data_IF_087057534420
#
_entry.id   IF_087057534420
#
_cell.length_a   1.000
_cell.length_b   1.000
_cell.length_c   1.000
_cell.angle_alpha   90.00
_cell.angle_beta   90.00
_cell.angle_gamma   90.00
#
_symmetry.space_group_name_H-M   'P 1'
#
loop_
_entity.id
_entity.type
_entity.pdbx_description
1 polymer ?
#
# COMPACT_ATOMS: atom_id res chain seq x y z
N UNK A 1 42.98 -14.62 -3.63
CA UNK A 1 41.63 -14.20 -3.48
C UNK A 1 40.76 -15.27 -2.74
N UNK A 2 39.88 -14.75 -2.46
CA UNK A 2 38.73 -15.52 -1.60
C UNK A 2 37.34 -16.07 -2.66
N UNK A 3 37.55 -15.19 -4.25
CA UNK A 3 36.77 -15.40 -5.17
C UNK A 3 37.28 -15.97 -6.05
N UNK A 4 37.12 -16.79 -7.28
CA UNK A 4 37.75 -17.34 -8.46
C UNK A 4 37.08 -16.12 -9.31
N UNK A 5 36.57 -15.14 -9.56
CA UNK A 5 36.23 -14.03 -10.39
C UNK A 5 36.94 -12.82 -10.27
N UNK A 6 37.03 -12.38 -10.80
CA UNK A 6 37.72 -10.57 -11.12
C UNK A 6 36.75 -9.84 -10.99
N UNK A 7 35.46 -10.20 -11.84
CA UNK A 7 34.26 -9.03 -11.19
C UNK A 7 32.99 -10.01 -10.59
N UNK A 8 32.71 -9.61 -9.41
CA UNK A 8 31.84 -10.56 -8.80
C UNK A 8 30.54 -10.51 -8.83
N UNK A 9 29.92 -9.03 -9.33
CA UNK A 9 28.82 -9.03 -9.82
C UNK A 9 28.75 -8.50 -11.18
N UNK A 10 27.20 -8.90 -12.02
CA UNK A 10 27.33 -9.00 -13.51
C UNK A 10 26.36 -7.57 -13.40
N UNK A 11 25.71 -6.89 -12.52
CA UNK A 11 24.55 -5.79 -12.54
C UNK A 11 24.35 -5.64 -12.00
N UNK A 12 24.48 -4.13 -11.64
CA UNK A 12 23.89 -3.07 -10.57
C UNK A 12 21.95 -2.86 -10.75
N UNK A 13 21.53 -2.97 -10.17
CA UNK A 13 20.06 -2.98 -10.06
C UNK A 13 19.87 -2.14 -9.05
N UNK A 14 19.43 -0.64 -9.25
CA UNK A 14 18.96 0.20 -8.36
C UNK A 14 17.53 0.30 -8.42
N UNK A 15 16.95 0.02 -6.95
CA UNK A 15 15.72 -0.21 -6.37
C UNK A 15 15.21 1.09 -5.89
N UNK A 16 14.17 1.49 -6.24
CA UNK A 16 13.18 2.65 -5.62
C UNK A 16 12.79 2.65 -4.36
N UNK A 17 12.83 3.91 -3.52
CA UNK A 17 12.71 3.75 -2.31
C UNK A 17 10.89 3.58 -1.92
N UNK A 18 10.29 3.07 -1.09
CA UNK A 18 9.34 3.12 -0.05
C UNK A 18 9.43 4.37 0.59
N UNK A 19 8.35 5.11 -0.06
CA UNK A 19 8.30 6.58 0.95
C UNK A 19 7.51 6.70 1.80
N UNK A 20 7.09 7.52 2.36
CA UNK A 20 6.14 7.36 4.46
C UNK A 20 5.53 8.98 3.55
N UNK A 21 3.98 8.74 4.18
CA UNK A 21 3.42 9.91 3.96
C UNK A 21 3.68 10.37 5.48
N UNK A 22 3.83 11.94 5.33
CA UNK A 22 4.52 13.17 6.42
C UNK A 22 2.92 13.67 6.47
N UNK A 23 2.92 13.79 7.92
CA UNK A 23 1.46 14.52 8.70
C UNK A 23 2.41 16.11 9.09
N UNK A 24 1.54 17.27 8.67
CA UNK A 24 1.97 18.58 9.60
C UNK A 24 1.57 19.32 9.97
N UNK A 25 1.47 19.49 11.08
CA UNK A 25 0.80 20.96 11.83
C UNK A 25 1.50 21.95 11.09
N UNK A 26 0.27 22.84 11.25
CA UNK A 26 0.54 24.23 10.67
C UNK A 26 0.93 25.41 11.97
N UNK A 27 2.06 25.89 12.58
CA UNK A 27 2.45 26.60 13.82
C UNK A 27 2.58 28.21 12.80
N UNK A 28 1.98 28.94 14.27
CA UNK A 28 1.50 30.62 13.53
C UNK A 28 2.21 30.92 15.13
N UNK A 29 3.56 32.17 14.79
CA UNK A 29 4.40 32.48 15.91
C UNK A 29 3.99 34.02 15.70
N UNK A 30 3.35 34.92 16.68
CA UNK A 30 3.52 36.22 16.52
C UNK A 30 4.70 36.69 17.56
N UNK A 31 5.18 38.36 17.16
CA UNK A 31 5.59 39.28 17.73
C UNK A 31 5.07 40.34 18.13
N UNK A 32 5.59 40.96 19.22
CA UNK A 32 4.86 41.98 20.04
C UNK A 32 5.90 43.09 20.09
N UNK A 33 5.49 44.34 19.94
CA UNK A 33 6.35 45.51 19.94
C UNK A 33 5.28 46.11 21.64
N UNK A 34 6.74 45.68 22.32
CA UNK A 34 5.96 47.01 23.92
C UNK A 34 6.12 47.71 23.63
N UNK A 35 4.92 48.35 23.81
CA UNK A 35 4.97 49.63 24.08
C UNK A 35 4.86 50.72 25.46
N UNK A 36 4.44 49.64 26.51
CA UNK A 36 5.14 49.92 28.03
C UNK A 36 4.91 49.21 28.47
N UNK A 37 5.87 48.57 30.10
CA UNK A 37 5.59 47.39 30.78
C UNK A 37 4.61 47.97 32.36
N UNK A 38 3.59 47.52 32.83
CA UNK A 38 3.31 48.38 34.01
C UNK A 38 3.52 47.20 34.98
N UNK A 39 3.83 46.25 35.41
CA UNK A 39 4.30 45.43 36.27
C UNK A 39 5.92 44.93 36.39
N UNK A 40 6.54 44.52 37.69
CA UNK A 40 8.33 44.40 37.08
C UNK A 40 8.13 42.93 36.69
N UNK A 41 7.41 42.62 36.02
CA UNK A 41 7.16 41.09 35.07
C UNK A 41 8.96 41.24 33.79
N UNK A 42 9.55 39.90 34.18
CA UNK A 42 10.41 40.33 33.07
C UNK A 42 10.04 38.93 31.55
N UNK A 43 10.60 40.22 30.52
CA UNK A 43 9.95 39.35 29.57
C UNK A 43 10.16 37.73 29.00
N UNK A 44 11.21 37.31 29.27
CA UNK A 44 11.80 36.21 29.68
C UNK A 44 10.98 35.05 30.53
N UNK A 45 10.14 35.50 31.02
CA UNK A 45 8.95 34.51 31.97
C UNK A 45 7.87 34.94 31.39
N UNK A 46 7.37 35.58 30.40
CA UNK A 46 6.55 35.59 29.55
C UNK A 46 5.95 34.57 28.42
N UNK A 47 5.46 33.59 28.50
CA UNK A 47 5.63 32.32 27.40
C UNK A 47 4.63 32.48 26.45
N UNK A 48 4.37 32.84 25.35
CA UNK A 48 3.26 32.42 24.96
C UNK A 48 3.08 30.65 24.22
N UNK A 49 1.92 30.30 24.51
CA UNK A 49 1.18 28.79 23.87
C UNK A 49 1.77 28.87 22.36
N UNK A 50 2.38 27.65 21.97
CA UNK A 50 2.38 27.19 20.65
C UNK A 50 0.96 27.42 19.62
N UNK A 51 0.48 28.34 18.71
CA UNK A 51 -0.68 27.70 18.40
C UNK A 51 -0.68 27.32 16.67
N UNK A 52 -1.61 26.86 16.45
CA UNK A 52 -1.89 25.74 14.92
C UNK A 52 -3.08 26.33 14.65
N UNK A 53 -3.04 26.15 13.44
CA UNK A 53 -4.39 26.57 12.40
C UNK A 53 -4.26 25.52 11.35
N UNK A 54 -5.26 25.64 10.96
CA UNK A 54 -5.58 24.56 9.58
C UNK A 54 -4.99 25.20 8.58
N UNK A 55 -4.79 24.28 7.66
CA UNK A 55 -3.76 24.50 6.42
C UNK A 55 -3.80 25.80 5.59
N UNK A 56 -5.31 25.55 4.92
CA UNK A 56 -5.70 26.79 4.58
C UNK A 56 -5.22 28.73 5.15
N UNK A 57 -5.97 28.30 6.18
CA UNK A 57 -5.28 30.12 6.72
C UNK A 57 -3.43 29.96 6.80
N UNK A 58 -2.96 29.16 7.27
CA UNK A 58 -1.51 29.24 6.98
C UNK A 58 -1.16 29.21 5.47
N UNK A 59 -1.55 28.71 4.38
CA UNK A 59 -1.04 28.82 3.07
C UNK A 59 -2.13 30.83 2.97
N UNK A 60 -2.53 31.03 3.02
CA UNK A 60 -3.35 32.48 2.86
C UNK A 60 -2.19 33.06 3.76
N UNK A 61 -1.67 33.62 4.85
CA UNK A 61 -0.83 34.01 5.35
C UNK A 61 0.62 33.86 5.25
N UNK A 62 1.16 32.89 3.77
CA UNK A 62 2.09 32.83 3.74
C UNK A 62 2.35 33.86 2.51
N UNK A 63 1.32 34.09 2.09
CA UNK A 63 0.71 35.00 0.71
C UNK A 63 0.48 36.80 1.32
N UNK A 64 0.06 36.69 2.52
CA UNK A 64 -0.12 37.64 3.64
C UNK A 64 -1.33 38.05 3.55
N UNK A 65 -2.08 36.99 3.08
CA UNK A 65 -3.64 37.58 3.31
C UNK A 65 -4.24 36.64 4.81
N UNK A 66 -3.90 37.44 5.57
CA UNK A 66 -4.14 36.66 6.82
C UNK A 66 -6.74 36.91 7.65
N UNK A 67 -6.66 35.48 7.24
CA UNK A 67 -7.62 35.14 7.62
C UNK A 67 -8.18 35.53 9.44
N UNK A 68 -9.56 35.33 9.65
CA UNK A 68 -10.03 35.05 11.28
C UNK A 68 -9.20 34.32 11.86
N UNK A 69 -9.04 33.19 11.52
CA UNK A 69 -8.27 32.21 12.21
C UNK A 69 -6.05 32.34 12.48
N UNK A 70 -6.00 33.43 11.63
CA UNK A 70 -4.56 34.18 11.83
C UNK A 70 -4.96 35.37 13.14
N UNK A 71 -5.94 36.17 12.66
CA UNK A 71 -6.21 37.61 13.47
C UNK A 71 -7.03 36.58 14.69
N UNK A 72 -7.52 35.71 15.40
CA UNK A 72 -7.70 34.70 16.49
C UNK A 72 -6.84 34.55 16.83
N UNK A 73 -5.89 34.21 16.44
CA UNK A 73 -4.32 33.70 16.88
C UNK A 73 -3.58 34.73 17.63
N UNK A 74 -3.73 35.71 16.49
CA UNK A 74 -3.05 37.73 16.57
C UNK A 74 -3.93 38.02 18.20
N UNK A 75 -5.07 37.60 18.32
CA UNK A 75 -5.86 38.78 19.39
C UNK A 75 -5.42 37.64 20.78
N UNK A 76 -5.36 36.41 21.29
CA UNK A 76 -4.96 35.35 21.84
C UNK A 76 -4.11 35.88 22.52
N UNK A 77 -2.81 35.63 21.42
CA UNK A 77 -1.16 36.51 21.74
C UNK A 77 -1.01 37.77 22.38
N UNK A 78 -1.95 38.26 21.91
CA UNK A 78 -2.30 40.00 22.79
C UNK A 78 -2.60 39.50 24.10
N UNK A 79 -3.93 39.09 24.44
CA UNK A 79 -4.50 39.01 25.34
C UNK A 79 -3.69 38.28 26.60
N UNK A 80 -2.99 37.20 26.12
CA UNK A 80 -1.13 36.51 27.09
C UNK A 80 -0.38 37.67 27.62
N UNK A 81 0.02 38.46 26.54
CA UNK A 81 0.87 39.54 27.56
C UNK A 81 0.28 41.07 28.21
N UNK A 82 -1.34 41.35 27.70
CA UNK A 82 -1.42 42.19 28.45
C UNK A 82 -1.85 41.69 30.07
N UNK A 83 -2.62 40.73 29.90
CA UNK A 83 -2.77 39.55 30.79
C UNK A 83 -1.39 39.77 32.29
N UNK A 84 -0.47 39.89 31.49
CA UNK A 84 1.15 39.66 31.82
C UNK A 84 1.16 41.33 32.29
N UNK A 85 0.69 42.09 32.08
CA UNK A 85 0.76 43.86 32.38
C UNK A 85 1.61 44.34 31.46
N UNK A 86 1.74 43.43 29.94
CA UNK A 86 2.04 44.49 28.97
C UNK A 86 1.18 45.43 27.77
N UNK A 87 1.76 46.27 27.78
CA UNK A 87 0.66 47.24 26.76
C UNK A 87 1.48 46.60 25.58
N UNK A 88 1.02 46.15 24.39
CA UNK A 88 1.44 45.58 23.38
C UNK A 88 0.89 46.61 22.07
N UNK A 89 2.17 46.92 21.11
CA UNK A 89 1.35 47.27 19.61
C UNK A 89 1.15 46.01 19.10
N UNK A 90 0.28 45.81 18.52
CA UNK A 90 -0.11 44.63 17.22
C UNK A 90 0.70 44.73 16.38
N UNK A 91 1.39 44.06 15.60
CA UNK A 91 1.80 43.98 14.18
C UNK A 91 1.89 42.87 13.78
N UNK A 92 1.25 42.82 12.91
CA UNK A 92 0.44 41.69 11.78
C UNK A 92 1.49 41.12 10.86
N UNK A 93 2.70 42.33 10.62
CA UNK A 93 3.73 42.43 10.02
C UNK A 93 4.72 40.99 10.40
N UNK A 94 4.93 40.76 11.60
CA UNK A 94 5.86 39.96 12.52
C UNK A 94 5.26 38.61 12.42
N UNK A 95 4.65 37.87 12.06
CA UNK A 95 4.28 36.35 11.93
C UNK A 95 5.27 35.21 11.52
N UNK A 96 5.74 34.95 12.05
CA UNK A 96 6.36 33.38 11.85
C UNK A 96 5.36 32.11 11.23
N UNK A 97 5.67 31.90 10.22
CA UNK A 97 4.86 30.75 10.13
C UNK A 97 6.16 29.35 9.84
N UNK A 98 5.62 28.39 10.36
CA UNK A 98 6.40 27.22 10.53
C UNK A 98 5.29 26.19 9.90
N UNK A 99 5.51 24.87 9.05
CA UNK A 99 5.25 23.61 9.06
C UNK A 99 5.87 22.29 9.86
N UNK A 100 5.08 21.70 10.96
CA UNK A 100 6.20 21.43 12.00
C UNK A 100 5.80 19.63 11.34
N UNK A 101 6.74 18.30 11.10
CA UNK A 101 6.62 17.45 10.97
C UNK A 101 5.31 16.80 12.56
N UNK A 102 4.47 15.89 12.34
CA UNK A 102 3.40 15.50 13.57
C UNK A 102 3.76 14.13 13.28
N UNK A 103 3.59 13.27 14.19
CA UNK A 103 3.62 11.31 14.51
C UNK A 103 2.61 11.07 13.55
N UNK A 104 2.83 10.38 12.63
CA UNK A 104 1.96 10.06 11.55
C UNK A 104 0.73 9.04 12.48
N UNK A 105 1.32 8.27 13.95
CA UNK A 105 0.59 7.58 14.59
C UNK A 105 -0.68 8.20 15.43
N UNK A 106 -0.51 9.62 15.15
CA UNK A 106 -1.64 10.47 16.19
C UNK A 106 -2.69 11.25 14.69
N UNK A 107 -2.63 10.22 14.13
CA UNK A 107 -3.70 10.63 12.74
C UNK A 107 -4.30 9.96 11.60
N UNK A 108 -5.74 9.80 11.97
CA UNK A 108 -6.59 8.95 11.52
C UNK A 108 -6.55 9.03 10.13
N UNK A 109 -7.22 7.90 9.34
CA UNK A 109 -8.12 7.96 7.94
C UNK A 109 -8.39 8.66 7.47
N UNK A 110 -9.02 9.53 8.09
CA UNK A 110 -9.72 11.00 7.62
C UNK A 110 -8.43 12.42 7.93
N UNK A 111 -7.63 12.14 7.69
CA UNK A 111 -6.32 13.02 7.94
C UNK A 111 -6.81 13.95 9.42
N UNK A 112 -7.29 13.45 10.53
CA UNK A 112 -7.78 14.25 11.75
C UNK A 112 -6.97 13.83 12.80
N UNK A 113 -5.98 14.89 13.30
CA UNK A 113 -5.13 14.98 14.32
C UNK A 113 -5.49 14.56 15.64
N UNK A 114 -5.28 13.31 16.12
CA UNK A 114 -5.41 13.38 17.49
C UNK A 114 -4.97 14.54 18.62
N UNK A 115 -5.57 15.67 18.82
CA UNK A 115 -4.84 16.66 19.57
C UNK A 115 -4.19 16.49 20.79
N UNK A 116 -5.48 15.92 21.54
CA UNK A 116 -4.55 15.54 23.02
C UNK A 116 -3.46 14.51 23.06
N UNK A 117 -2.95 13.51 21.81
CA UNK A 117 -1.76 12.86 22.22
C UNK A 117 -0.82 13.64 21.50
N UNK A 118 -0.70 14.79 20.60
CA UNK A 118 -0.29 15.73 20.01
C UNK A 118 0.47 16.67 21.21
N UNK A 119 -0.18 17.26 22.21
CA UNK A 119 0.15 18.03 23.19
C UNK A 119 0.69 17.22 24.14
N UNK A 120 0.24 15.80 24.45
CA UNK A 120 1.06 15.09 25.44
C UNK A 120 2.74 14.32 24.81
N UNK A 121 2.61 14.53 23.56
CA UNK A 121 3.94 14.10 22.81
C UNK A 121 5.62 14.66 23.50
N UNK A 122 5.05 15.61 23.86
CA UNK A 122 6.39 17.13 24.22
C UNK A 122 5.74 18.54 25.23
N UNK A 123 6.63 18.33 25.66
CA UNK A 123 6.55 19.26 27.38
C UNK A 123 5.94 20.81 26.44
N UNK A 124 6.67 21.07 25.24
CA UNK A 124 6.57 22.17 24.47
C UNK A 124 5.49 22.58 24.29
N UNK A 125 4.22 21.63 23.92
CA UNK A 125 3.16 21.15 22.98
C UNK A 125 2.25 21.15 24.40
N UNK A 126 2.57 21.00 25.47
CA UNK A 126 1.29 21.01 26.29
C UNK A 126 0.39 22.10 26.85
N UNK A 127 0.64 23.03 26.36
CA UNK A 127 -0.11 24.72 26.21
C UNK A 127 -0.38 25.04 24.92
N UNK A 128 -0.26 24.25 24.00
CA UNK A 128 -0.35 24.56 22.57
C UNK A 128 -2.05 24.90 22.27
N UNK A 129 -2.38 25.44 21.66
CA UNK A 129 -3.65 26.02 21.49
C UNK A 129 -4.11 25.46 19.52
N UNK A 130 -4.90 25.01 19.33
CA UNK A 130 -5.47 24.55 18.09
C UNK A 130 -6.84 25.44 17.34
N UNK A 131 -6.67 25.84 16.26
CA UNK A 131 -7.77 26.27 15.64
C UNK A 131 -8.19 25.06 15.19
N UNK A 132 -9.58 24.55 15.28
CA UNK A 132 -10.55 23.83 14.72
C UNK A 132 -11.27 24.30 13.64
N UNK A 133 -11.67 23.09 12.87
CA UNK A 133 -12.46 23.49 11.57
C UNK A 133 -13.40 22.47 12.20
N UNK A 134 -14.69 22.61 12.14
CA UNK A 134 -15.84 21.52 12.78
C UNK A 134 -15.45 20.65 13.76
N UNK A 135 -14.80 21.49 14.86
CA UNK A 135 -14.61 20.50 16.17
C UNK A 135 -13.27 19.73 15.90
N UNK A 136 -12.34 19.60 14.40
CA UNK A 136 -11.73 18.68 14.48
C UNK A 136 -10.23 20.06 14.06
N UNK A 137 -9.18 19.30 13.78
CA UNK A 137 -7.78 19.75 13.22
C UNK A 137 -7.09 18.55 12.17
N UNK A 138 -7.25 19.42 10.71
CA UNK A 138 -5.98 18.44 9.63
C UNK A 138 -5.47 18.47 9.85
N UNK A 139 -5.00 17.47 9.74
CA UNK A 139 -3.02 17.72 9.15
C UNK A 139 -2.68 17.77 7.59
N UNK A 140 -1.82 18.50 7.41
CA UNK A 140 -1.38 18.51 6.05
C UNK A 140 -0.89 17.35 5.64
N UNK A 141 -0.77 16.61 4.41
CA UNK A 141 -0.01 15.53 3.81
C UNK A 141 1.18 15.82 2.88
N UNK A 142 2.61 14.68 3.02
CA UNK A 142 3.07 15.12 1.66
C UNK A 142 4.10 13.99 1.75
N UNK A 143 4.26 13.46 0.57
CA UNK A 143 5.05 11.90 0.52
C UNK A 143 6.84 12.27 0.40
N UNK A 144 7.27 11.70 1.47
CA UNK A 144 8.82 11.82 1.82
C UNK A 144 9.49 11.02 1.94
N UNK A 145 10.40 10.38 1.98
CA UNK A 145 11.54 9.63 2.27
C UNK A 145 10.78 9.40 4.17
N UNK A 146 11.22 8.29 4.35
CA UNK A 146 10.66 7.93 5.16
C UNK A 146 11.78 8.31 6.57
N UNK A 147 11.69 8.34 7.40
CA UNK A 147 12.50 9.30 8.66
C UNK A 147 12.27 9.67 9.94
N UNK A 148 13.22 8.69 10.89
CA UNK A 148 12.80 8.58 12.30
C UNK A 148 12.33 10.24 12.81
N UNK A 149 13.14 11.26 12.21
CA UNK A 149 13.04 13.12 12.57
C UNK A 149 11.76 13.61 11.61
N UNK A 150 11.30 12.96 10.68
CA UNK A 150 9.95 13.11 9.97
C UNK A 150 8.52 12.58 10.64
N UNK A 151 8.62 11.41 11.64
CA UNK A 151 7.81 10.71 12.00
C UNK A 151 6.72 9.92 11.41
N UNK A 152 7.41 9.81 10.16
CA UNK A 152 6.79 9.31 9.09
C UNK A 152 6.78 7.80 8.84
N UNK A 153 7.49 7.13 9.73
CA UNK A 153 8.42 5.76 9.48
C UNK A 153 6.98 4.56 10.01
N UNK A 154 6.98 3.76 9.20
CA UNK A 154 6.13 2.45 9.49
C UNK A 154 6.75 1.26 9.68
N UNK A 155 6.55 1.20 11.30
CA UNK A 155 7.45 0.21 11.67
C UNK A 155 7.02 -1.48 11.10
N UNK A 156 7.67 -2.08 10.44
CA UNK A 156 7.40 -3.58 10.02
C UNK A 156 7.36 -4.49 10.78
N UNK A 157 7.85 -4.53 12.40
CA UNK A 157 7.01 -5.11 13.05
C UNK A 157 5.44 -4.86 13.97
N UNK A 158 5.21 -4.04 13.86
CA UNK A 158 3.46 -3.94 13.84
C UNK A 158 2.84 -4.69 12.21
N UNK A 159 3.43 -4.43 11.09
CA UNK A 159 2.78 -4.59 10.13
C UNK A 159 2.93 -6.29 9.77
N UNK A 160 4.21 -6.91 10.45
CA UNK A 160 4.19 -8.41 10.73
C UNK A 160 3.36 -8.64 11.81
N UNK A 161 3.12 -8.17 12.87
CA UNK A 161 1.96 -8.60 13.88
C UNK A 161 0.73 -8.13 13.42
N UNK A 162 0.38 -7.64 12.31
CA UNK A 162 -1.14 -7.22 11.72
C UNK A 162 -1.80 -8.39 10.74
N UNK A 163 -0.43 -8.42 10.13
CA UNK A 163 -0.63 -9.07 8.61
C UNK A 163 0.20 -10.33 8.41
N UNK A 164 1.10 -10.33 9.16
CA UNK A 164 2.16 -11.45 8.84
C UNK A 164 3.04 -11.14 7.78
N UNK A 165 4.22 -12.13 8.06
CA UNK A 165 5.76 -11.65 7.29
C UNK A 165 5.07 -11.69 5.92
N UNK A 166 4.82 -12.71 5.39
CA UNK A 166 4.05 -13.25 3.85
C UNK A 166 3.28 -12.01 3.38
N UNK A 167 2.49 -11.36 4.04
CA UNK A 167 1.64 -10.32 3.38
C UNK A 167 2.77 -9.67 3.45
N UNK A 168 3.10 -9.02 4.29
CA UNK A 168 4.56 -7.36 3.97
C UNK A 168 5.47 -7.92 2.77
N UNK A 169 6.18 -8.96 2.94
CA UNK A 169 6.53 -9.35 1.24
C UNK A 169 6.20 -9.27 0.38
N UNK A 170 5.10 -9.77 0.10
CA UNK A 170 4.53 -10.19 -1.20
C UNK A 170 4.02 -8.32 -2.07
N UNK A 171 3.38 -7.59 -0.75
CA UNK A 171 3.07 -6.49 -0.79
C UNK A 171 3.98 -5.31 -0.94
N UNK A 172 5.05 -5.55 -0.49
CA UNK A 172 6.31 -4.34 -1.08
C UNK A 172 6.68 -4.62 -2.54
N UNK A 173 6.53 -6.23 -3.12
CA UNK A 173 6.99 -6.71 -4.30
C UNK A 173 5.36 -6.20 -5.76
N UNK A 174 4.83 -6.20 -4.27
CA UNK A 174 3.47 -5.71 -5.47
C UNK A 174 2.72 -4.43 -5.76
N UNK A 175 3.74 -3.34 -4.81
CA UNK A 175 3.57 -1.67 -4.90
C UNK A 175 4.00 -1.35 -5.68
N UNK A 176 4.26 -1.90 -6.77
CA UNK A 176 5.35 -1.23 -8.16
C UNK A 176 6.33 -1.46 -8.97
N UNK A 177 6.66 -1.56 -9.80
CA UNK A 177 7.69 -1.45 -10.90
C UNK A 177 9.06 -1.36 -9.79
N UNK A 178 10.19 -1.71 -9.64
CA UNK A 178 11.26 -2.27 -9.03
C UNK A 178 12.24 -0.98 -8.97
N UNK A 179 12.24 -0.07 -10.07
CA UNK A 179 13.32 0.99 -9.88
C UNK A 179 11.82 2.10 -9.54
N UNK A 180 10.75 2.67 -9.41
CA UNK A 180 10.23 3.53 -8.83
C UNK A 180 10.16 4.13 -7.46
N UNK A 181 10.04 5.24 -7.40
CA UNK A 181 9.37 5.02 -5.86
C UNK A 181 8.51 5.34 -5.76
N UNK A 182 7.66 5.25 -4.77
CA UNK A 182 6.44 4.26 -3.71
C UNK A 182 5.82 4.64 -2.64
N UNK A 183 4.86 5.45 -2.39
CA UNK A 183 4.40 5.76 -1.01
C UNK A 183 3.39 4.82 -0.35
N UNK A 184 4.01 4.22 0.40
CA UNK A 184 3.33 3.78 1.51
C UNK A 184 1.87 3.48 1.68
N UNK A 185 1.30 2.35 1.65
CA UNK A 185 -0.19 2.94 1.99
C UNK A 185 -0.80 1.56 2.34
N UNK A 186 -0.72 1.75 4.02
CA UNK A 186 -1.11 0.15 4.63
C UNK A 186 -2.61 -0.44 4.29
N UNK A 187 -3.41 0.59 3.78
CA UNK A 187 -4.22 -0.33 3.35
C UNK A 187 -4.50 -0.67 2.20
N UNK A 188 -3.54 -0.97 1.37
CA UNK A 188 -3.16 -1.36 0.27
C UNK A 188 -2.74 -3.08 0.82
N UNK A 189 -2.24 -3.58 1.91
CA UNK A 189 -1.78 -4.58 1.87
C UNK A 189 -2.96 -5.32 2.51
N UNK A 190 -4.14 -5.20 2.66
CA UNK A 190 -5.71 -6.00 2.78
C UNK A 190 -5.92 -6.32 1.88
N UNK A 191 -5.51 -6.34 0.35
CA UNK A 191 -5.71 -6.69 -0.54
C UNK A 191 -5.28 -8.19 -0.74
N UNK A 192 -3.80 -8.20 -0.54
CA UNK A 192 -2.15 -9.35 -0.50
C UNK A 192 -2.79 -10.07 0.35
N UNK A 193 -3.12 -9.94 1.50
CA UNK A 193 -3.50 -10.86 2.62
C UNK A 193 -4.92 -11.64 2.64
N UNK A 194 -5.78 -10.77 2.33
CA UNK A 194 -6.90 -11.55 1.57
C UNK A 194 -6.72 -12.49 0.28
N UNK A 195 -5.68 -12.13 -0.46
CA UNK A 195 -5.30 -13.23 -1.64
C UNK A 195 -4.39 -14.47 -0.96
N UNK A 196 -3.47 -13.82 -0.06
CA UNK A 196 -3.12 -14.96 0.88
C UNK A 196 -4.32 -15.76 1.77
N UNK A 197 -5.27 -15.20 2.10
CA UNK A 197 -6.51 -16.60 2.76
C UNK A 197 -6.92 -16.55 1.83
N UNK A 198 -7.36 -16.42 0.93
CA UNK A 198 -7.95 -17.31 -0.81
C UNK A 198 -6.65 -18.56 -1.07
N UNK A 199 -5.39 -17.90 -0.94
CA UNK A 199 -4.64 -18.93 -1.14
C UNK A 199 -4.92 -20.39 -0.92
N UNK A 200 -4.83 -19.85 0.69
CA UNK A 200 -4.97 -21.19 1.38
C UNK A 200 -6.10 -21.68 1.70
N UNK A 201 -7.19 -21.51 1.61
CA UNK A 201 -9.16 -22.06 0.49
C UNK A 201 -8.38 -22.60 -0.09
N UNK A 202 -8.00 -22.48 -1.45
CA UNK A 202 -7.87 -23.53 -3.08
C UNK A 202 -7.35 -24.53 -1.90
N UNK A 203 -6.64 -24.80 -0.71
CA UNK A 203 -5.33 -26.07 -0.58
C UNK A 203 -6.16 -26.82 0.73
N UNK A 204 -6.52 -25.92 1.54
CA UNK A 204 -7.32 -26.09 3.36
C UNK A 204 -8.80 -26.28 2.88
N UNK A 205 -9.67 -27.49 2.59
CA UNK A 205 -11.94 -26.50 3.02
C UNK A 205 -11.77 -26.57 4.47
N UNK A 206 -12.83 -27.10 4.62
CA UNK A 206 -13.06 -27.25 6.20
C UNK A 206 -13.31 -28.30 6.60
N UNK A 207 -13.35 -29.14 5.92
CA UNK A 207 -12.51 -30.66 6.07
C UNK A 207 -11.38 -31.22 6.32
N UNK A 208 -10.56 -30.61 6.05
CA UNK A 208 -8.61 -30.59 5.89
C UNK A 208 -8.15 -30.11 4.27
N UNK A 209 -6.96 -30.93 3.91
CA UNK A 209 -6.79 -30.87 2.83
C UNK A 209 -7.16 -31.31 1.41
N UNK A 210 -7.56 -30.28 1.04
CA UNK A 210 -8.53 -30.66 -0.62
C UNK A 210 -7.77 -30.50 -1.95
N UNK A 211 -6.90 -31.05 -1.42
CA UNK A 211 -5.71 -31.55 -2.68
C UNK A 211 -5.38 -32.89 -2.39
N UNK A 212 -5.88 -33.99 -4.08
CA UNK A 212 -5.88 -34.77 -4.27
C UNK A 212 -4.58 -35.32 -5.31
N UNK A 213 -4.50 -36.62 -6.10
CA UNK A 213 -3.60 -37.03 -7.19
C UNK A 213 -4.93 -37.17 -8.26
N UNK A 214 -5.58 -36.49 -8.51
CA UNK A 214 -6.88 -36.30 -9.66
C UNK A 214 -5.98 -35.85 -10.87
N UNK A 215 -6.02 -36.17 -12.01
CA UNK A 215 -5.76 -35.81 -13.17
C UNK A 215 -5.95 -34.46 -13.48
N UNK A 216 -4.80 -33.42 -13.72
CA UNK A 216 -5.57 -32.19 -13.92
C UNK A 216 -6.09 -32.31 -15.21
N UNK A 217 -7.15 -31.09 -15.38
CA UNK A 217 -8.12 -30.33 -16.49
C UNK A 217 -6.90 -30.15 -17.32
N UNK A 218 -7.45 -29.57 -19.13
CA UNK A 218 -7.20 -29.45 -19.73
C UNK A 218 -6.78 -27.13 -19.30
N UNK A 219 -7.82 -27.39 -18.35
CA UNK A 219 -7.88 -25.60 -18.30
C UNK A 219 -6.91 -25.23 -16.89
N UNK A 220 -6.80 -26.42 -16.16
CA UNK A 220 -5.64 -26.25 -14.72
C UNK A 220 -4.37 -25.98 -15.79
N UNK A 221 -4.26 -27.19 -16.52
CA UNK A 221 -3.06 -26.83 -17.29
C UNK A 221 -2.44 -25.89 -18.32
N UNK A 222 -3.82 -24.86 -18.83
CA UNK A 222 -3.85 -23.98 -19.25
C UNK A 222 -3.48 -22.82 -18.28
N UNK A 223 -3.59 -22.70 -17.56
CA UNK A 223 -3.80 -21.26 -16.28
C UNK A 223 -2.28 -21.96 -15.72
N UNK A 224 -2.20 -22.71 -15.36
CA UNK A 224 -0.77 -23.29 -14.99
C UNK A 224 0.37 -22.76 -15.73
N UNK A 225 0.24 -22.97 -16.66
CA UNK A 225 1.47 -23.05 -17.89
C UNK A 225 1.24 -21.37 -18.47
N UNK A 226 0.15 -20.91 -18.41
CA UNK A 226 0.04 -19.39 -18.79
C UNK A 226 0.86 -18.72 -17.66
N UNK A 227 0.92 -19.19 -16.32
CA UNK A 227 1.66 -18.54 -14.99
C UNK A 227 2.83 -19.20 -15.12
N UNK A 228 3.70 -20.35 -15.53
CA UNK A 228 4.75 -19.89 -15.33
C UNK A 228 5.74 -19.48 -16.33
N UNK A 229 4.74 -19.10 -17.50
CA UNK A 229 5.43 -18.49 -18.83
C UNK A 229 5.75 -17.01 -17.90
N UNK A 230 4.63 -16.57 -17.46
CA UNK A 230 4.41 -14.88 -17.14
C UNK A 230 5.27 -14.66 -15.89
N UNK A 231 5.34 -15.56 -14.69
CA UNK A 231 6.00 -15.29 -13.69
C UNK A 231 7.64 -15.69 -14.10
N UNK A 232 7.95 -16.35 -15.19
CA UNK A 232 9.34 -16.51 -16.20
C UNK A 232 9.76 -15.13 -16.25
N UNK A 233 9.25 -14.50 -17.47
CA UNK A 233 9.01 -13.87 -17.76
C UNK A 233 9.22 -12.24 -17.15
N UNK A 234 8.46 -12.23 -16.25
CA UNK A 234 8.66 -11.08 -14.89
C UNK A 234 9.72 -11.40 -14.30
N UNK A 235 10.22 -12.17 -13.41
CA UNK A 235 11.38 -12.39 -12.88
C UNK A 235 12.86 -11.82 -13.69
N UNK A 236 12.70 -12.86 -14.95
CA UNK A 236 14.24 -12.20 -15.77
C UNK A 236 14.17 -10.79 -16.39
N UNK A 237 12.70 -9.61 -15.83
CA UNK A 237 12.45 -8.14 -15.99
C UNK A 237 12.69 -7.45 -15.18
N UNK A 238 12.79 -8.62 -13.58
CA UNK A 238 12.52 -7.69 -12.77
C UNK A 238 11.29 -7.22 -12.21
N UNK A 239 10.15 -7.17 -13.39
CA UNK A 239 8.72 -7.05 -13.05
C UNK A 239 8.04 -7.54 -12.05
N UNK A 240 8.61 -8.08 -10.40
CA UNK A 240 8.15 -8.70 -9.62
C UNK A 240 6.47 -8.12 -8.92
N UNK A 241 6.30 -7.20 -9.36
CA UNK A 241 4.42 -6.76 -9.03
C UNK A 241 3.57 -7.01 -9.87
N UNK A 242 4.15 -7.79 -11.51
CA UNK A 242 3.26 -8.15 -12.19
C UNK A 242 3.27 -9.85 -12.09
N UNK A 243 4.04 -10.27 -11.17
CA UNK A 243 4.46 -11.35 -10.87
C UNK A 243 3.08 -11.82 -9.83
N UNK A 244 3.08 -10.73 -8.94
CA UNK A 244 1.94 -10.87 -8.19
C UNK A 244 0.78 -10.83 -8.29
N UNK A 245 0.29 -9.80 -9.18
CA UNK A 245 -1.51 -10.02 -9.88
C UNK A 245 -1.44 -11.47 -10.88
N UNK A 246 -0.39 -11.71 -11.19
CA UNK A 246 -0.15 -13.11 -12.11
C UNK A 246 -0.97 -14.50 -11.09
N UNK A 247 -0.22 -14.36 -10.05
CA UNK A 247 -0.84 -15.32 -9.06
C UNK A 247 -2.34 -15.10 -8.48
N UNK A 248 -2.47 -13.97 -8.49
CA UNK A 248 -3.67 -13.50 -8.32
C UNK A 248 -4.75 -13.81 -8.97
N UNK A 249 -4.60 -14.11 -10.17
CA UNK A 249 -5.68 -14.51 -11.51
C UNK A 249 -4.82 -16.33 -11.55
N UNK A 250 -4.10 -16.84 -10.80
CA UNK A 250 -4.27 -18.18 -11.50
C UNK A 250 -4.80 -18.78 -9.87
N UNK A 251 -5.12 -17.69 -8.85
CA UNK A 251 -5.73 -18.74 -7.65
C UNK A 251 -7.12 -18.66 -8.18
N UNK A 252 -7.59 -17.29 -8.47
CA UNK A 252 -9.07 -17.03 -8.89
C UNK A 252 -9.41 -17.74 -10.24
N UNK A 253 -8.52 -17.96 -11.23
CA UNK A 253 -9.04 -18.99 -12.27
C UNK A 253 -9.48 -20.98 -11.60
N UNK A 254 -8.08 -20.92 -10.66
CA UNK A 254 -8.10 -22.54 -10.39
C UNK A 254 -9.19 -22.72 -8.83
N UNK A 255 -9.49 -21.83 -8.44
CA UNK A 255 -10.64 -22.02 -7.72
C UNK A 255 -12.06 -22.10 -8.40
N UNK A 256 -12.20 -20.97 -9.44
CA UNK A 256 -13.57 -21.22 -10.28
C UNK A 256 -13.35 -22.59 -10.62
N UNK A 257 -12.36 -23.18 -11.16
CA UNK A 257 -12.04 -24.52 -11.76
C UNK A 257 -12.16 -25.72 -10.93
N UNK A 258 -12.13 -24.98 -9.84
CA UNK A 258 -12.28 -26.23 -8.69
C UNK A 258 -11.09 -27.07 -8.43
N UNK A 259 -10.16 -26.68 -8.66
CA UNK A 259 -8.70 -27.35 -9.12
C UNK A 259 -8.16 -28.17 -7.61
N UNK A 260 -8.55 -29.74 -7.74
CA UNK A 260 -7.93 -30.27 -6.42
C UNK A 260 -6.76 -31.26 -6.72
N UNK A 261 -5.79 -30.83 -8.28
CA UNK A 261 -5.10 -31.47 -8.62
C UNK A 261 -3.25 -31.41 -7.71
N UNK A 262 -2.86 -32.33 -7.44
CA UNK A 262 -1.78 -31.98 -6.25
C UNK A 262 -0.90 -31.64 -7.30
N UNK A 263 -0.20 -31.82 -8.92
CA UNK A 263 0.57 -31.36 -9.85
C UNK A 263 0.60 -29.83 -10.11
N UNK A 264 -0.83 -29.59 -10.32
CA UNK A 264 -0.91 -28.35 -10.16
C UNK A 264 -0.65 -27.33 -9.18
N UNK A 265 -1.09 -27.75 -8.15
CA UNK A 265 -0.86 -26.87 -6.66
C UNK A 265 0.21 -27.30 -6.46
N UNK A 266 1.09 -27.89 -6.49
CA UNK A 266 2.55 -28.12 -5.87
C UNK A 266 3.11 -27.45 -6.85
N UNK A 267 3.35 -26.82 -8.09
CA UNK A 267 3.61 -25.93 -9.18
C UNK A 267 3.48 -24.41 -8.61
N UNK A 268 2.35 -24.23 -8.00
CA UNK A 268 1.77 -23.34 -8.37
C UNK A 268 2.46 -22.58 -7.04
N UNK A 269 3.11 -23.46 -5.80
CA UNK A 269 3.14 -22.81 -4.74
C UNK A 269 4.97 -22.87 -4.57
N UNK A 270 5.52 -23.85 -5.69
CA UNK A 270 6.98 -23.28 -6.00
C UNK A 270 7.38 -21.69 -6.89
N UNK A 271 6.08 -21.72 -7.27
CA UNK A 271 6.34 -20.02 -8.09
C UNK A 271 6.17 -19.27 -7.08
N UNK A 272 5.30 -18.83 -6.10
CA UNK A 272 4.90 -18.30 -5.17
C UNK A 272 5.92 -18.20 -3.73
N UNK A 273 6.35 -19.22 -4.06
CA UNK A 273 7.50 -19.61 -2.40
C UNK A 273 8.42 -18.30 -2.74
N UNK A 274 9.15 -17.61 -3.14
CA UNK A 274 10.09 -16.80 -3.42
C UNK A 274 9.47 -15.46 -2.42
N UNK A 275 8.23 -15.31 -2.90
CA UNK A 275 7.24 -13.98 -2.37
C UNK A 275 6.60 -14.29 -1.23
N UNK A 276 5.98 -15.37 -0.77
CA UNK A 276 5.68 -15.88 0.34
C UNK A 276 6.12 -17.26 0.89
N UNK A 277 7.52 -17.31 1.69
CA UNK A 277 8.01 -18.11 2.02
C UNK A 277 7.44 -19.22 3.31
N UNK A 278 7.16 -18.69 4.08
CA UNK A 278 6.36 -19.06 4.94
C UNK A 278 4.76 -20.00 4.81
N UNK A 279 4.13 -19.54 4.38
CA UNK A 279 2.84 -20.15 3.81
C UNK A 279 2.96 -21.70 2.96
N UNK A 280 4.36 -21.19 1.75
CA UNK A 280 4.31 -21.77 0.58
C UNK A 280 4.71 -23.21 1.53
N UNK A 281 6.08 -22.79 2.19
CA UNK A 281 6.28 -23.75 2.87
C UNK A 281 5.56 -24.77 3.83
N UNK A 282 4.63 -24.57 4.40
CA UNK A 282 3.73 -24.83 5.18
C UNK A 282 2.53 -25.79 4.10
N UNK A 283 2.31 -24.89 3.32
CA UNK A 283 1.46 -25.68 2.47
C UNK A 283 1.83 -26.64 1.43
N UNK A 284 2.86 -26.89 1.23
CA UNK A 284 4.18 -27.84 1.06
C UNK A 284 4.49 -28.73 1.57
N UNK A 285 4.57 -28.90 3.06
CA UNK A 285 4.36 -30.12 4.22
C UNK A 285 3.15 -30.34 3.83
N UNK A 286 2.50 -30.15 4.47
CA UNK A 286 0.96 -30.59 3.97
C UNK A 286 0.68 -31.47 2.91
N UNK A 287 1.34 -31.17 1.78
CA UNK A 287 1.09 -31.94 0.41
C UNK A 287 1.88 -33.20 1.06
N UNK A 288 3.25 -33.34 1.67
CA UNK A 288 3.28 -34.48 2.37
C UNK A 288 4.73 -34.72 1.64
N UNK A 289 5.14 -33.21 1.53
CA UNK A 289 6.48 -33.34 0.83
C UNK A 289 7.57 -33.42 2.23
N UNK A 290 9.06 -33.91 2.02
CA UNK A 290 9.76 -34.23 3.68
C UNK A 290 10.69 -33.31 3.18
N UNK A 291 11.25 -32.71 1.72
CA UNK A 291 12.28 -31.91 1.82
C UNK A 291 11.51 -29.84 1.64
N UNK A 292 12.84 -29.16 2.18
CA UNK A 292 12.05 -27.85 1.61
C UNK A 292 11.92 -27.60 0.54
N UNK A 293 10.67 -26.69 0.39
CA UNK A 293 10.49 -25.89 -0.93
C UNK A 293 11.29 -24.88 -1.50
N UNK A 294 12.20 -24.86 -1.08
CA UNK A 294 13.74 -23.60 -1.24
C UNK A 294 14.21 -24.57 -2.38
N UNK A 295 14.40 -25.81 -2.20
CA UNK A 295 15.57 -26.61 -2.74
C UNK A 295 14.74 -27.11 -4.42
N UNK A 296 13.45 -26.75 -3.94
CA UNK A 296 12.58 -27.26 -5.45
C UNK A 296 13.12 -26.73 -6.78
N UNK A 297 13.11 -27.63 -8.09
CA UNK A 297 13.27 -26.63 -9.88
C UNK A 297 12.52 -26.05 -9.90
N UNK A 298 12.50 -25.00 -10.39
CA UNK A 298 11.71 -24.08 -11.25
C UNK A 298 10.76 -25.08 -11.88
N UNK A 299 9.36 -24.73 -12.21
CA UNK A 299 8.38 -25.58 -13.20
C UNK A 299 8.91 -25.44 -14.56
N UNK A 300 8.79 -26.42 -15.05
CA UNK A 300 8.96 -25.98 -16.83
C UNK A 300 8.10 -25.98 -17.68
N UNK A 301 8.17 -24.76 -18.29
CA UNK A 301 7.31 -24.15 -19.29
C UNK A 301 6.76 -25.19 -20.41
N UNK A 302 5.60 -25.72 -20.57
CA UNK A 302 5.53 -26.14 -21.75
C UNK A 302 4.21 -25.55 -22.67
N UNK A 303 4.39 -24.95 -23.52
CA UNK A 303 3.62 -24.43 -24.50
C UNK A 303 2.19 -24.97 -25.12
N UNK A 304 2.46 -26.61 -25.29
CA UNK A 304 1.47 -27.14 -25.79
C UNK A 304 0.16 -27.36 -25.40
N UNK A 305 0.27 -26.80 -23.92
CA UNK A 305 -0.97 -26.79 -22.68
C UNK A 305 -1.54 -25.22 -22.70
N UNK A 306 -0.96 -24.14 -24.28
CA UNK A 306 -1.42 -22.96 -24.54
C UNK A 306 -2.03 -22.78 -25.54
N UNK A 307 -2.06 -24.24 -26.35
CA UNK A 307 -3.02 -24.06 -27.86
C UNK A 307 -4.05 -24.32 -27.50
N UNK A 308 -5.38 -23.05 -27.62
CA UNK A 308 -6.20 -23.26 -28.06
C UNK A 308 -6.79 -24.30 -29.21
N UNK A 309 -7.84 -25.48 -28.88
CA UNK A 309 -8.15 -26.13 -29.95
C UNK A 309 -9.82 -25.55 -30.52
N UNK A 310 -10.23 -24.97 -29.37
CA UNK A 310 -11.74 -24.53 -29.40
C UNK A 310 -12.03 -23.25 -29.03
N UNK A 311 -12.39 -22.39 -29.71
CA UNK A 311 -12.99 -20.76 -29.41
C UNK A 311 -14.63 -21.04 -29.34
N UNK A 312 -15.15 -20.06 -27.97
CA UNK A 312 -16.37 -19.75 -27.65
C UNK A 312 -16.80 -18.87 -28.93
N UNK A 313 -17.65 -18.90 -29.49
CA UNK A 313 -18.62 -18.25 -30.66
C UNK A 313 -20.04 -17.82 -29.67
N UNK A 314 -19.68 -16.39 -29.72
CA UNK A 314 -21.26 -15.90 -29.11
C UNK A 314 -22.01 -15.38 -30.31
N UNK A 315 -22.75 -16.51 -30.04
CA UNK A 315 -24.36 -16.56 -31.37
C UNK A 315 -25.88 -15.12 -30.74
N UNK A 316 -25.24 -14.64 -31.41
CA UNK A 316 -26.93 -13.52 -32.36
C UNK A 316 -27.77 -13.59 -33.23
N UNK A 317 -29.03 -13.44 -32.72
CA UNK A 317 -30.30 -13.36 -33.60
C UNK A 317 -31.01 -11.82 -33.74
N UNK A 318 -30.86 -10.97 -34.68
CA UNK A 318 -31.45 -9.98 -34.51
C UNK A 318 -30.97 -9.19 -33.67
N UNK A 319 -29.00 -9.02 -33.54
CA UNK A 319 -28.68 -8.26 -32.62
C UNK A 319 -29.19 -8.61 -31.17
N UNK A 320 -29.30 -9.63 -30.68
CA UNK A 320 -29.73 -10.42 -29.69
C UNK A 320 -29.02 -11.55 -29.27
N UNK A 321 -27.68 -11.53 -28.38
CA UNK A 321 -26.80 -12.87 -27.80
C UNK A 321 -27.97 -13.47 -27.16
N UNK A 322 -27.72 -15.05 -27.91
CA UNK A 322 -29.02 -16.09 -27.20
C UNK A 322 -28.38 -17.07 -26.73
N UNK A 323 -26.52 -17.87 -27.08
CA UNK A 323 -26.16 -18.56 -26.36
C UNK A 323 -24.43 -18.03 -27.20
N UNK A 324 -23.71 -18.85 -26.73
CA UNK A 324 -22.65 -19.26 -26.67
C UNK A 324 -22.21 -20.75 -27.39
N UNK A 325 -21.66 -21.02 -28.21
CA UNK A 325 -20.88 -22.31 -28.80
C UNK A 325 -19.45 -22.41 -28.46
N UNK A 326 -18.95 -23.33 -28.00
CA UNK A 326 -17.80 -23.90 -28.37
C UNK A 326 -17.29 -24.91 -29.30
N UNK A 327 -16.33 -23.94 -30.52
CA UNK A 327 -16.34 -24.59 -31.42
C UNK A 327 -14.69 -24.29 -32.13
N UNK A 328 -14.62 -26.09 -32.29
CA UNK A 328 -12.75 -26.20 -33.13
C UNK A 328 -12.14 -24.73 -33.57
N UNK A 329 -11.18 -24.56 -33.51
CA UNK A 329 -10.59 -23.14 -33.88
C UNK A 329 -10.38 -23.64 -35.38
N UNK A 330 -9.82 -24.67 -36.12
CA UNK A 330 -10.19 -25.57 -37.18
C UNK A 330 -11.24 -25.27 -38.49
N UNK A 331 -12.11 -25.36 -37.60
CA UNK A 331 -13.54 -25.09 -38.60
C UNK A 331 -13.34 -23.98 -38.93
N UNK A 332 -13.92 -23.86 -40.57
CA UNK A 332 -14.18 -23.13 -41.54
C UNK A 332 -15.40 -22.40 -41.43
N UNK A 333 -16.27 -21.69 -42.18
CA UNK A 333 -17.29 -20.79 -41.79
C UNK A 333 -18.56 -21.58 -41.86
N UNK A 334 -18.62 -22.49 -43.32
CA UNK A 334 -19.27 -23.11 -43.43
C UNK A 334 -19.78 -23.90 -42.04
N UNK A 335 -19.07 -24.38 -42.18
CA UNK A 335 -19.09 -25.88 -40.76
C UNK A 335 -19.61 -25.33 -39.39
N UNK A 336 -18.94 -23.62 -39.30
CA UNK A 336 -19.40 -23.21 -37.98
C UNK A 336 -21.16 -23.05 -37.94
N UNK A 337 -21.68 -22.14 -39.11
CA UNK A 337 -23.04 -21.79 -39.49
C UNK A 337 -23.87 -23.60 -39.46
N UNK A 338 -23.47 -24.60 -39.50
CA UNK A 338 -23.79 -25.51 -39.31
C UNK A 338 -24.16 -26.54 -38.31
N UNK A 339 -22.88 -26.08 -37.49
CA UNK A 339 -23.28 -26.18 -36.40
C UNK A 339 -24.17 -25.15 -35.21
N UNK A 340 -23.83 -23.95 -35.70
CA UNK A 340 -25.12 -23.14 -35.20
C UNK A 340 -26.37 -23.48 -35.21
N UNK A 341 -26.98 -23.53 -36.79
CA UNK A 341 -28.10 -24.11 -36.48
C UNK A 341 -28.56 -25.50 -36.24
N UNK A 342 -27.29 -26.43 -35.81
CA UNK A 342 -27.91 -27.83 -35.62
C UNK A 342 -28.01 -27.74 -34.00
N UNK A 343 -27.67 -26.61 -33.38
CA UNK A 343 -28.19 -26.48 -32.23
C UNK A 343 -29.34 -26.02 -31.32
N UNK A 344 -30.21 -26.74 -30.84
CA UNK A 344 -31.22 -26.33 -30.54
C UNK A 344 -31.47 -26.26 -29.33
#
# INVERSE_FOLDING_TARGET
GFVNVEEPFKKLINQGMILGTSAFVFRVGTSATIKSISQSVRLDEVKLPYFFVPKLSYEKAQKGDYDENIIQVFNKAKSVWEDNGFEVESNLNKISLSAIHADVSFVNSSDELDVESFKNWRKEYNDAEFILEDDVYKVGRDVEKMSKSKYNVVNPDNIVADYGADSLRLYEMFLGPLEQYKPWNTAGITGVHSFLKKMWKLYVGENGLNVNDAAPTKDNLKTLHKTIKKVQEDIENFSFNTSVSTFMIAVNELTTQKCTSKEILQSLLVLISPYAPHIAEELWSQLGNSESISTTSFPIFDATHLVESSKNYPISFNGKMRFTLELPMAMNKEAIEAAVLANE
#
